data_IF_693269888999
#
_entry.id   IF_693269888999
#
_cell.length_a   1.000
_cell.length_b   1.000
_cell.length_c   1.000
_cell.angle_alpha   90.00
_cell.angle_beta   90.00
_cell.angle_gamma   90.00
#
_symmetry.space_group_name_H-M   'P 1'
#
loop_
_entity.id
_entity.type
_entity.pdbx_description
1 polymer ?
#
# COMPACT_ATOMS: atom_id res chain seq x y z
N UNK A 1 21.53 24.21 14.85
CA UNK A 1 21.06 23.01 13.79
C UNK A 1 19.54 22.62 13.45
N UNK A 2 19.39 22.11 12.29
CA UNK A 2 17.95 22.64 11.12
C UNK A 2 17.39 21.34 11.70
N UNK A 3 16.56 21.72 13.03
CA UNK A 3 15.38 20.41 14.04
C UNK A 3 14.57 20.25 12.77
N UNK A 4 14.13 21.13 11.50
CA UNK A 4 12.97 21.01 10.55
C UNK A 4 13.01 20.06 9.99
N UNK A 5 14.68 19.64 9.26
CA UNK A 5 15.27 19.07 8.18
C UNK A 5 14.98 17.15 9.11
N UNK A 6 14.81 16.85 10.36
CA UNK A 6 14.87 15.73 11.29
C UNK A 6 13.26 15.02 11.47
N UNK A 7 12.53 16.41 11.33
CA UNK A 7 10.97 15.81 11.08
C UNK A 7 10.40 15.80 10.44
N UNK A 8 10.85 16.52 8.82
CA UNK A 8 10.65 15.75 7.76
C UNK A 8 10.74 13.89 7.86
N UNK A 9 11.85 14.12 7.97
CA UNK A 9 12.44 12.86 7.02
C UNK A 9 11.76 11.86 8.53
N UNK A 10 11.23 11.77 9.70
CA UNK A 10 10.15 10.72 10.47
C UNK A 10 9.09 11.16 10.19
N UNK A 11 8.20 12.36 9.56
CA UNK A 11 7.12 11.79 8.77
C UNK A 11 6.97 11.41 7.39
N UNK A 12 8.30 11.12 6.63
CA UNK A 12 8.23 10.25 5.48
C UNK A 12 8.39 8.60 6.10
N UNK A 13 9.41 8.39 6.86
CA UNK A 13 9.30 7.08 7.27
C UNK A 13 7.96 7.06 8.36
N UNK A 14 7.32 8.01 9.00
CA UNK A 14 5.90 6.83 9.75
C UNK A 14 5.26 6.66 8.63
N UNK A 15 4.97 7.45 7.54
CA UNK A 15 3.75 7.79 6.11
C UNK A 15 4.61 6.06 5.57
N UNK A 16 5.78 5.97 5.34
CA UNK A 16 5.73 4.59 5.11
C UNK A 16 5.78 3.19 5.65
N UNK A 17 5.46 3.42 6.79
CA UNK A 17 5.36 2.55 7.81
C UNK A 17 3.65 1.92 7.89
N UNK A 18 3.26 3.56 7.39
CA UNK A 18 1.59 3.22 8.14
C UNK A 18 1.15 2.28 6.49
N UNK A 19 1.49 3.09 5.23
CA UNK A 19 1.26 2.08 3.67
C UNK A 19 1.56 0.75 4.08
N UNK A 20 2.99 0.33 4.08
CA UNK A 20 3.11 -1.21 4.44
C UNK A 20 2.21 -1.88 5.13
N UNK A 21 2.06 -1.51 6.53
CA UNK A 21 1.17 -2.18 7.07
C UNK A 21 -0.18 -2.39 7.23
N UNK A 22 -0.58 -1.47 6.03
CA UNK A 22 -2.05 -1.22 4.95
C UNK A 22 -2.15 -2.66 3.76
N UNK A 23 -0.97 -1.97 3.23
CA UNK A 23 -0.92 -3.59 2.74
C UNK A 23 -0.34 -4.59 2.63
N UNK A 24 0.14 -5.15 4.22
CA UNK A 24 0.34 -6.50 4.94
C UNK A 24 -1.07 -6.57 5.05
N UNK A 25 -2.14 -5.67 5.41
CA UNK A 25 -2.89 -5.65 5.95
C UNK A 25 -4.25 -6.59 5.04
N UNK A 26 -3.98 -6.43 3.93
CA UNK A 26 -4.31 -7.22 2.51
C UNK A 26 -3.70 -8.20 1.69
N UNK A 27 -2.41 -8.62 3.27
CA UNK A 27 -1.84 -9.91 2.26
C UNK A 27 -0.55 -9.56 1.12
N UNK A 28 -0.53 -8.39 1.03
CA UNK A 28 0.80 -7.29 -0.02
C UNK A 28 1.81 -7.22 0.45
N UNK A 29 2.33 -8.40 0.81
CA UNK A 29 4.11 -8.42 0.98
C UNK A 29 5.06 -7.85 0.00
N UNK A 30 5.04 -8.31 -1.16
CA UNK A 30 5.54 -8.30 -2.32
C UNK A 30 5.15 -7.75 -3.36
N UNK A 31 5.78 -6.81 -4.27
CA UNK A 31 5.73 -6.55 -5.70
C UNK A 31 5.59 -7.51 -6.66
N UNK A 32 4.68 -7.79 -7.95
CA UNK A 32 4.65 -8.51 -8.68
C UNK A 32 6.18 -8.45 -9.27
N UNK A 33 6.87 -7.50 -9.02
CA UNK A 33 8.69 -7.60 -9.95
C UNK A 33 9.25 -7.95 -8.62
N UNK A 34 8.84 -9.02 -7.66
CA UNK A 34 9.46 -9.75 -7.22
C UNK A 34 10.15 -8.95 -5.47
N UNK A 35 9.55 -7.53 -5.73
CA UNK A 35 10.57 -6.45 -4.63
C UNK A 35 9.49 -6.71 -3.30
N UNK A 36 9.92 -6.00 -2.12
CA UNK A 36 9.66 -6.48 -0.85
C UNK A 36 9.01 -4.98 -0.97
N UNK A 37 7.68 -5.28 -0.59
CA UNK A 37 7.01 -3.67 -0.30
C UNK A 37 7.61 -2.33 1.00
N UNK A 38 8.57 -3.01 1.57
CA UNK A 38 9.44 -2.13 2.81
C UNK A 38 10.45 -1.54 1.93
N UNK A 39 10.83 -2.51 0.85
CA UNK A 39 12.01 -1.59 0.07
C UNK A 39 11.73 -0.76 -0.45
N UNK A 40 10.49 -0.09 -1.07
CA UNK A 40 9.91 0.49 -1.85
C UNK A 40 9.96 2.48 -1.63
N UNK A 41 10.05 2.82 -2.89
CA UNK A 41 10.28 4.35 -2.08
C UNK A 41 8.66 4.95 -1.43
N UNK A 42 8.09 5.80 -0.65
CA UNK A 42 7.04 6.23 -0.43
C UNK A 42 6.36 6.50 -1.58
N UNK A 43 6.32 7.01 -2.52
CA UNK A 43 5.77 7.10 -3.77
C UNK A 43 5.16 5.74 -4.51
N UNK A 44 5.93 4.72 -4.89
CA UNK A 44 5.85 3.39 -5.12
C UNK A 44 5.00 2.79 -4.02
N UNK A 45 4.94 3.21 -3.02
CA UNK A 45 3.87 2.57 -1.83
C UNK A 45 2.45 3.15 -1.98
N UNK A 46 2.63 5.02 -2.52
CA UNK A 46 0.99 5.27 -2.26
C UNK A 46 0.45 4.49 -3.52
N UNK A 47 1.27 4.41 -4.90
CA UNK A 47 0.36 4.29 -6.44
C UNK A 47 0.42 2.88 -5.79
N UNK A 48 0.94 2.00 -5.04
CA UNK A 48 0.53 0.11 -4.89
C UNK A 48 -0.52 0.39 -3.92
N UNK A 49 -0.67 1.21 -2.82
CA UNK A 49 -1.59 1.58 -2.10
C UNK A 49 -3.05 1.79 -2.89
N UNK A 50 -2.96 2.79 -3.75
CA UNK A 50 -4.03 3.17 -4.28
C UNK A 50 -5.10 2.39 -5.59
N UNK A 51 -4.07 1.52 -6.34
CA UNK A 51 -4.28 0.55 -6.94
C UNK A 51 -4.78 -0.77 -5.95
N UNK A 52 -4.55 -1.12 -5.23
CA UNK A 52 -5.03 -2.33 -4.23
C UNK A 52 -6.05 -1.97 -4.05
N UNK A 53 -5.91 -0.16 -3.07
CA UNK A 53 -7.22 -0.11 -2.30
C UNK A 53 -8.71 0.08 -3.50
N UNK A 54 -8.43 0.59 -4.88
CA UNK A 54 -9.22 0.74 -6.14
C UNK A 54 -9.84 -0.72 -6.44
N UNK A 55 -8.85 -1.70 -6.21
CA UNK A 55 -8.89 -3.41 -6.41
C UNK A 55 -9.67 -3.51 -5.46
N UNK A 56 -9.82 -3.56 -4.30
CA UNK A 56 -10.72 -3.89 -3.49
C UNK A 56 -11.73 -3.20 -2.94
N UNK A 57 -12.16 -1.93 -3.34
CA UNK A 57 -13.34 -1.35 -3.81
C UNK A 57 -14.28 -2.03 -4.96
N UNK A 58 -13.55 -1.93 -5.90
CA UNK A 58 -13.90 -2.74 -6.94
C UNK A 58 -14.66 -3.90 -6.98
N UNK A 59 -13.80 -4.77 -6.23
CA UNK A 59 -14.33 -6.52 -5.89
C UNK A 59 -15.25 -6.20 -4.84
N UNK A 60 -15.18 -5.51 -4.26
CA UNK A 60 -16.45 -5.63 -2.93
C UNK A 60 -17.78 -5.10 -3.23
N UNK A 61 -17.77 -4.80 -5.17
CA UNK A 61 -18.88 -4.23 -5.45
C UNK A 61 -19.74 -5.30 -6.60
N UNK A 62 -19.12 -6.75 -6.58
CA UNK A 62 -19.29 -7.44 -7.84
C UNK A 62 -19.82 -8.71 -7.21
N UNK A 63 -21.56 -8.33 -7.20
CA UNK A 63 -21.99 -9.76 -6.59
C UNK A 63 -22.40 -10.39 -8.15
N UNK A 64 -22.54 -11.44 -8.55
CA UNK A 64 -23.29 -12.07 -9.75
C UNK A 64 -21.88 -12.62 -10.58
N UNK A 65 -21.47 -13.77 -10.16
CA UNK A 65 -21.64 -15.45 -11.33
C UNK A 65 -22.26 -15.94 -10.65
N UNK A 66 -23.84 -16.62 -10.88
CA UNK A 66 -24.27 -17.71 -11.23
C UNK A 66 -23.43 -18.70 -11.68
N UNK A 67 -23.03 -20.00 -10.33
CA UNK A 67 -23.47 -21.55 -10.82
C UNK A 67 -24.10 -21.84 -10.35
N UNK A 68 -25.27 -22.34 -11.06
CA UNK A 68 -26.40 -23.07 -10.99
C UNK A 68 -25.90 -24.19 -11.37
N UNK A 69 -26.21 -25.67 -10.70
CA UNK A 69 -25.58 -26.96 -11.13
C UNK A 69 -26.88 -27.51 -9.79
#
# INVERSE_FOLDING_TARGET
MNAQANQLRRAVEERKRILINRLQAWDYFHTPDGKNVETLTLTELEQIYENVKFKKESEGGGKDERQVC
#
